data_IF_254261392233
#
_entry.id   IF_254261392233
#
_cell.length_a   1.000
_cell.length_b   1.000
_cell.length_c   1.000
_cell.angle_alpha   90.00
_cell.angle_beta   90.00
_cell.angle_gamma   90.00
#
_symmetry.space_group_name_H-M   'P 1'
#
loop_
_entity.id
_entity.type
_entity.pdbx_description
1 polymer ?
#
# COMPACT_ATOMS: atom_id res chain seq x y z
N UNK A 1 29.11 -11.39 -2.71
CA UNK A 1 27.61 -11.60 -4.24
C UNK A 1 27.39 -10.36 -4.87
N UNK A 2 27.30 -10.31 -6.06
CA UNK A 2 27.23 -9.06 -7.00
C UNK A 2 25.21 -9.00 -7.10
N UNK A 3 25.08 -7.64 -7.00
CA UNK A 3 23.99 -7.44 -6.93
C UNK A 3 23.94 -7.17 -8.64
N UNK A 4 22.58 -7.47 -9.23
CA UNK A 4 21.94 -7.31 -10.96
C UNK A 4 20.88 -6.88 -10.81
N UNK A 5 20.71 -5.37 -11.76
CA UNK A 5 19.93 -4.72 -11.85
C UNK A 5 18.79 -5.83 -13.63
N UNK A 6 18.22 -5.54 -13.79
CA UNK A 6 17.91 -6.47 -14.73
C UNK A 6 16.54 -5.27 -15.61
N UNK A 7 16.20 -5.13 -16.58
CA UNK A 7 15.29 -4.18 -16.77
C UNK A 7 14.40 -5.16 -17.94
N UNK A 8 13.08 -4.79 -17.72
CA UNK A 8 12.37 -5.93 -17.79
C UNK A 8 10.85 -4.94 -18.66
N UNK A 9 10.66 -5.55 -19.36
CA UNK A 9 9.25 -4.77 -20.26
C UNK A 9 8.21 -4.93 -19.90
N UNK A 10 7.39 -4.39 -18.89
CA UNK A 10 6.27 -4.54 -18.51
C UNK A 10 5.45 -2.78 -18.94
N UNK A 11 4.35 -2.78 -19.20
CA UNK A 11 3.29 -1.32 -19.40
C UNK A 11 3.23 -0.68 -18.36
N UNK A 12 3.73 -1.23 -17.01
CA UNK A 12 3.12 -0.29 -15.89
C UNK A 12 4.46 0.11 -15.11
N UNK A 13 4.63 1.48 -14.74
CA UNK A 13 5.96 1.76 -13.53
C UNK A 13 6.19 0.89 -12.56
N UNK A 14 6.94 0.75 -12.46
CA UNK A 14 7.42 -0.24 -11.28
C UNK A 14 8.42 -0.37 -11.33
N UNK A 15 9.20 -0.53 -10.18
CA UNK A 15 10.71 -1.69 -9.45
C UNK A 15 10.42 -2.59 -8.09
N UNK A 16 11.18 -3.16 -8.26
CA UNK A 16 10.85 -4.30 -7.36
C UNK A 16 12.14 -5.44 -7.09
N UNK A 17 12.11 -6.06 -5.74
CA UNK A 17 13.30 -7.01 -5.81
C UNK A 17 12.44 -8.50 -5.99
N UNK A 18 13.05 -9.29 -6.81
CA UNK A 18 12.49 -10.74 -6.96
C UNK A 18 12.74 -11.37 -5.65
N UNK A 19 12.00 -12.23 -5.02
CA UNK A 19 12.34 -13.06 -3.89
C UNK A 19 11.19 -14.36 -3.76
N UNK A 20 11.14 -15.41 -2.88
CA UNK A 20 10.15 -16.41 -2.48
C UNK A 20 10.35 -16.24 -1.31
N UNK A 21 9.63 -15.37 -0.57
CA UNK A 21 8.90 -15.37 0.54
C UNK A 21 9.23 -16.77 1.74
N UNK A 22 8.80 -17.92 1.19
CA UNK A 22 8.94 -19.36 1.61
C UNK A 22 10.69 -19.86 2.11
N UNK A 23 11.40 -19.20 0.70
CA UNK A 23 12.33 -19.09 0.96
C UNK A 23 13.38 -18.42 1.66
N UNK A 24 14.78 -18.90 2.42
CA UNK A 24 15.58 -17.73 2.95
C UNK A 24 16.54 -17.16 1.46
N UNK A 25 15.95 -17.98 0.32
CA UNK A 25 17.13 -17.13 -0.79
C UNK A 25 16.48 -16.00 -1.12
N UNK A 26 16.96 -15.08 -1.06
CA UNK A 26 16.73 -13.78 -2.06
C UNK A 26 17.38 -14.17 -2.81
N UNK A 27 17.19 -14.03 -4.40
CA UNK A 27 18.27 -12.80 -5.36
C UNK A 27 18.26 -11.68 -5.23
N UNK A 28 19.78 -11.11 -5.00
CA UNK A 28 20.11 -9.76 -4.90
C UNK A 28 20.19 -9.06 -6.23
N UNK A 29 18.77 -9.26 -6.77
CA UNK A 29 18.20 -8.73 -7.97
C UNK A 29 17.23 -7.73 -8.14
N UNK A 30 16.97 -6.51 -8.10
CA UNK A 30 16.34 -5.09 -8.34
C UNK A 30 15.91 -5.01 -9.87
N UNK A 31 14.72 -6.01 -10.49
CA UNK A 31 14.00 -5.42 -11.49
C UNK A 31 13.16 -4.04 -11.60
N UNK A 32 13.68 -3.40 -12.50
CA UNK A 32 13.11 -2.68 -13.06
C UNK A 32 12.07 -2.22 -14.60
N UNK A 33 11.05 -1.99 -14.47
CA UNK A 33 10.51 -2.20 -15.73
C UNK A 33 10.38 -0.48 -16.60
N UNK A 34 10.69 -1.22 -18.06
CA UNK A 34 10.88 -0.46 -18.79
C UNK A 34 10.04 1.10 -18.82
N UNK A 35 8.63 0.88 -18.52
CA UNK A 35 7.71 2.18 -18.31
C UNK A 35 8.22 2.91 -17.35
N UNK A 36 8.71 2.55 -16.13
CA UNK A 36 9.46 3.11 -15.07
C UNK A 36 10.26 4.34 -15.67
N UNK A 37 11.35 3.41 -16.76
CA UNK A 37 12.47 4.41 -17.12
C UNK A 37 12.41 5.07 -18.07
N UNK A 38 10.56 4.97 -18.84
CA UNK A 38 10.17 6.21 -20.28
C UNK A 38 9.65 6.96 -19.29
N UNK A 39 9.07 7.30 -18.29
CA UNK A 39 9.20 8.52 -17.19
C UNK A 39 9.76 9.42 -17.57
N UNK A 40 11.17 9.06 -17.98
CA UNK A 40 12.02 10.41 -18.14
C UNK A 40 12.91 11.02 -16.91
N UNK A 41 11.95 10.81 -15.33
CA UNK A 41 12.73 11.02 -14.48
C UNK A 41 14.00 11.52 -14.32
N UNK A 42 14.50 12.30 -13.68
CA UNK A 42 15.79 13.01 -13.40
C UNK A 42 16.69 11.35 -13.18
N UNK A 43 17.82 11.29 -13.29
CA UNK A 43 18.74 10.05 -12.81
C UNK A 43 19.24 9.66 -11.48
N UNK A 44 19.01 11.19 -10.65
CA UNK A 44 19.15 11.11 -9.28
C UNK A 44 17.58 10.29 -8.53
N UNK A 45 16.90 10.77 -9.16
CA UNK A 45 15.30 10.15 -9.04
C UNK A 45 15.06 8.52 -9.08
N UNK A 46 15.47 8.04 -10.15
CA UNK A 46 15.31 6.83 -10.76
C UNK A 46 16.45 6.03 -9.49
N UNK A 47 17.67 6.54 -9.27
CA UNK A 47 18.39 5.80 -8.73
C UNK A 47 17.75 6.27 -6.75
N UNK A 48 17.39 6.69 -6.34
CA UNK A 48 16.47 6.66 -5.46
C UNK A 48 15.81 5.71 -4.94
N UNK A 49 15.18 5.18 -6.23
CA UNK A 49 14.01 4.26 -6.21
C UNK A 49 15.01 2.84 -6.12
N UNK A 50 16.17 2.66 -6.98
CA UNK A 50 16.93 1.57 -7.23
C UNK A 50 17.61 1.70 -5.68
N UNK A 51 17.48 2.09 -4.92
CA UNK A 51 18.35 2.19 -3.66
C UNK A 51 17.05 1.52 -2.78
N UNK A 52 15.91 2.16 -2.84
CA UNK A 52 14.79 1.58 -2.29
C UNK A 52 15.10 0.11 -2.38
N UNK A 53 14.53 -0.26 -3.36
CA UNK A 53 14.34 -1.78 -3.91
C UNK A 53 15.79 -2.43 -3.28
N UNK A 54 16.98 -1.84 -3.60
CA UNK A 54 18.07 -2.59 -2.97
C UNK A 54 17.95 -2.43 -1.43
N UNK A 55 17.36 -2.07 -0.90
CA UNK A 55 17.41 -2.43 0.96
C UNK A 55 16.13 -3.32 1.05
N UNK A 56 15.39 -3.44 -0.01
CA UNK A 56 14.32 -4.71 0.21
C UNK A 56 15.29 -6.47 0.38
N UNK A 57 15.91 -5.64 -0.60
CA UNK A 57 17.17 -7.14 -1.31
C UNK A 57 17.95 -7.32 0.06
N UNK A 58 18.90 -6.09 0.83
CA UNK A 58 19.77 -6.36 1.70
C UNK A 58 19.14 -6.51 2.60
N UNK A 59 18.37 -5.90 3.56
CA UNK A 59 17.62 -5.72 4.67
C UNK A 59 16.44 -7.51 4.62
N UNK A 60 16.70 -8.06 3.09
CA UNK A 60 16.01 -9.37 3.77
C UNK A 60 14.23 -9.29 3.87
N UNK A 61 13.69 -7.90 3.44
CA UNK A 61 12.63 -8.08 3.58
C UNK A 61 11.35 -8.59 3.07
N UNK A 62 11.85 -9.31 1.90
CA UNK A 62 10.81 -10.29 1.46
C UNK A 62 10.87 -11.57 2.29
N UNK A 63 12.00 -11.81 3.24
CA UNK A 63 11.68 -13.09 3.86
C UNK A 63 10.46 -12.67 5.07
N UNK A 64 9.62 -13.45 5.36
CA UNK A 64 8.26 -13.03 6.39
C UNK A 64 9.01 -12.90 7.68
N UNK A 65 9.47 -14.05 8.04
CA UNK A 65 10.06 -13.95 9.69
C UNK A 65 10.99 -12.06 9.77
N UNK A 66 11.95 -11.76 9.09
CA UNK A 66 12.10 -10.57 8.74
C UNK A 66 11.74 -9.20 8.63
N UNK A 67 10.61 -9.55 7.94
CA UNK A 67 9.71 -9.01 7.25
C UNK A 67 9.04 -8.06 9.06
N UNK A 68 8.35 -9.64 9.70
CA UNK A 68 7.37 -9.55 11.03
C UNK A 68 8.68 -8.70 12.19
N UNK A 69 9.54 -9.07 12.23
CA UNK A 69 10.70 -8.62 12.81
C UNK A 69 11.04 -6.79 13.04
N UNK A 70 10.85 -6.28 11.56
CA UNK A 70 11.14 -5.24 11.52
C UNK A 70 9.38 -4.36 11.72
N UNK A 71 8.65 -4.78 11.82
CA UNK A 71 7.64 -4.41 11.95
C UNK A 71 7.68 -3.86 13.20
N UNK A 72 6.29 -2.31 13.33
CA UNK A 72 6.41 -1.99 14.97
C UNK A 72 4.90 -1.38 14.73
N UNK A 73 4.27 -1.30 15.67
CA UNK A 73 3.31 -0.93 15.89
C UNK A 73 3.39 -0.26 17.52
N UNK A 74 2.69 1.19 16.96
CA UNK A 74 3.05 2.03 18.54
C UNK A 74 1.69 3.37 18.34
N UNK A 75 1.39 4.36 18.98
CA UNK A 75 0.76 5.00 19.35
C UNK A 75 1.34 6.42 19.21
N UNK A 76 1.75 7.02 18.26
CA UNK A 76 2.11 8.51 18.24
C UNK A 76 1.12 9.04 19.01
N UNK A 77 2.21 10.23 20.05
CA UNK A 77 1.60 11.43 20.79
C UNK A 77 1.23 12.28 20.23
N UNK A 78 0.17 13.15 21.33
CA UNK A 78 -0.44 14.25 20.93
C UNK A 78 0.41 15.21 20.09
N UNK A 79 1.74 15.58 20.33
CA UNK A 79 2.10 16.47 19.88
C UNK A 79 3.47 16.33 19.23
N UNK A 80 3.96 15.04 18.91
CA UNK A 80 4.84 14.79 18.38
C UNK A 80 4.69 13.45 17.47
N UNK A 81 5.24 13.38 16.38
CA UNK A 81 5.56 12.64 15.43
C UNK A 81 7.27 11.44 15.24
N UNK A 82 7.09 10.82 16.14
CA UNK A 82 8.49 9.82 16.20
C UNK A 82 8.83 9.37 15.14
N UNK A 83 10.19 8.74 15.23
CA UNK A 83 10.69 7.91 14.04
C UNK A 83 10.00 6.62 14.25
N UNK A 84 9.66 5.97 13.10
CA UNK A 84 9.32 4.58 13.36
C UNK A 84 9.78 3.54 13.58
N UNK A 85 11.38 3.73 13.16
CA UNK A 85 12.06 2.69 13.48
C UNK A 85 12.80 2.90 14.54
N UNK A 86 12.41 4.19 15.63
CA UNK A 86 13.08 4.65 16.99
C UNK A 86 11.96 3.98 18.11
N UNK A 87 10.98 3.61 17.70
CA UNK A 87 9.69 2.96 18.37
C UNK A 87 9.92 1.44 18.38
N UNK A 88 9.27 0.85 19.99
CA UNK A 88 9.25 -0.20 20.47
C UNK A 88 7.54 -0.72 19.66
N UNK A 89 7.75 -1.85 19.60
CA UNK A 89 6.55 -2.61 19.35
C UNK A 89 5.69 -2.67 20.49
N UNK A 90 4.44 -2.14 20.69
CA UNK A 90 3.23 -2.31 21.32
C UNK A 90 2.63 -3.37 21.17
N UNK A 91 2.80 -4.60 21.94
CA UNK A 91 2.10 -5.88 21.65
C UNK A 91 0.28 -5.24 21.55
N UNK A 92 0.03 -4.79 22.08
CA UNK A 92 -1.37 -4.01 22.07
C UNK A 92 -1.85 -3.32 21.17
N UNK A 93 -0.86 -2.56 21.25
CA UNK A 93 -1.56 -1.69 19.29
C UNK A 93 -1.24 -2.92 18.64
N UNK A 94 -0.19 -3.65 18.52
CA UNK A 94 -0.16 -4.12 17.44
C UNK A 94 -1.84 -5.44 17.11
N UNK A 95 -1.96 -6.03 18.12
CA UNK A 95 -3.36 -6.80 18.23
C UNK A 95 -4.68 -5.85 17.60
N UNK A 96 -4.82 -4.69 18.20
CA UNK A 96 -5.91 -4.00 17.70
C UNK A 96 -5.24 -3.73 16.04
N UNK A 97 -4.58 -3.26 15.33
CA UNK A 97 -4.09 -3.07 14.37
C UNK A 97 -4.23 -4.68 13.55
N UNK A 98 -3.51 -5.40 13.91
CA UNK A 98 -3.73 -6.98 13.23
C UNK A 98 -5.22 -7.53 13.23
N UNK A 99 -5.94 -7.22 14.23
CA UNK A 99 -7.20 -7.48 13.92
C UNK A 99 -8.13 -6.74 13.12
N UNK A 100 -7.70 -5.46 13.36
CA UNK A 100 -8.48 -4.81 12.09
C UNK A 100 -7.86 -4.60 10.58
N UNK A 101 -6.80 -5.04 10.44
CA UNK A 101 -6.40 -5.69 8.92
C UNK A 101 -6.80 -6.84 8.77
N UNK A 102 -7.36 -7.60 9.54
CA UNK A 102 -8.17 -8.98 9.39
C UNK A 102 -9.61 -8.64 8.45
N UNK A 103 -10.21 -7.18 8.97
CA UNK A 103 -11.96 -7.05 8.31
C UNK A 103 -11.49 -6.26 7.36
N UNK A 104 -10.30 -5.45 7.45
CA UNK A 104 -10.22 -4.31 6.22
C UNK A 104 -10.08 -4.81 5.02
N UNK A 105 -8.67 -6.58 5.21
CA UNK A 105 -8.85 -6.59 3.71
C UNK A 105 -9.86 -7.20 3.01
N UNK A 106 -10.87 -7.82 3.52
CA UNK A 106 -12.27 -7.95 3.14
C UNK A 106 -13.36 -6.88 2.45
N UNK A 107 -13.60 -5.78 3.62
CA UNK A 107 -13.98 -4.74 3.55
C UNK A 107 -13.80 -3.46 3.05
N UNK A 108 -12.44 -3.33 2.92
CA UNK A 108 -11.58 -2.40 2.69
C UNK A 108 -11.33 -1.73 4.02
N UNK A 109 -10.64 -0.44 4.07
CA UNK A 109 -10.09 0.58 5.50
C UNK A 109 -11.47 1.49 6.04
N UNK A 110 -12.40 1.64 5.23
CA UNK A 110 -13.25 2.66 5.29
C UNK A 110 -14.24 1.99 6.03
N UNK A 111 -14.45 2.46 7.55
CA UNK A 111 -15.58 2.47 8.63
C UNK A 111 -16.43 3.02 8.41
N UNK A 112 -16.52 4.09 7.96
CA UNK A 112 -17.99 5.08 7.70
C UNK A 112 -18.94 4.38 7.74
N UNK A 113 -20.39 4.74 8.74
CA UNK A 113 -21.54 4.04 8.76
C UNK A 113 -22.30 4.75 7.60
N UNK A 114 -22.35 5.36 7.31
CA UNK A 114 -22.45 5.91 5.65
C UNK A 114 -22.68 5.34 4.55
N UNK A 115 -21.44 4.61 4.15
CA UNK A 115 -21.30 3.96 3.51
C UNK A 115 -21.83 2.34 3.22
N UNK A 116 -22.86 2.22 4.48
CA UNK A 116 -23.81 1.06 4.55
C UNK A 116 -22.77 -0.16 3.42
N UNK A 117 -23.44 -1.20 3.24
CA UNK A 117 -22.55 -2.42 2.49
C UNK A 117 -22.06 -2.16 1.45
N UNK A 118 -21.80 -1.13 0.70
CA UNK A 118 -21.42 -1.02 -0.62
C UNK A 118 -19.76 -1.65 -0.20
N UNK A 119 -19.60 -2.50 -0.89
CA UNK A 119 -18.29 -3.07 -1.42
C UNK A 119 -17.70 -2.05 -1.79
N UNK A 120 -16.63 -1.45 -2.01
CA UNK A 120 -15.69 -0.51 -2.40
C UNK A 120 -14.28 -1.00 -2.78
N UNK A 121 -13.13 -1.63 -1.54
CA UNK A 121 -12.44 -2.15 -1.45
C UNK A 121 -12.13 -3.36 -1.01
N UNK A 122 -10.58 -3.68 -1.02
CA UNK A 122 -10.94 -5.28 -0.34
C UNK A 122 -11.38 -6.14 -1.15
N UNK A 123 -10.66 -7.64 -0.27
CA UNK A 123 -11.51 -8.34 -1.37
C UNK A 123 -12.90 -8.78 -1.85
N UNK A 124 -13.85 -8.22 -1.02
CA UNK A 124 -15.03 -8.44 -0.73
C UNK A 124 -15.36 -7.06 -2.39
N UNK A 125 -14.80 -6.13 -2.17
CA UNK A 125 -15.02 -4.97 -3.18
C UNK A 125 -14.54 -5.37 -4.88
N UNK A 126 -13.18 -5.95 -4.45
CA UNK A 126 -12.49 -6.85 -6.02
C UNK A 126 -13.66 -7.68 -6.33
N UNK A 127 -14.19 -8.60 -5.62
CA UNK A 127 -15.07 -9.44 -5.96
C UNK A 127 -16.65 -9.15 -6.75
N UNK A 128 -16.81 -8.10 -5.74
CA UNK A 128 -18.57 -7.40 -6.41
C UNK A 128 -18.19 -6.60 -7.47
N UNK A 129 -16.72 -5.33 -7.71
CA UNK A 129 -16.87 -5.12 -9.14
C UNK A 129 -16.79 -5.58 -10.19
N UNK A 130 -15.78 -7.49 -9.99
CA UNK A 130 -15.87 -8.24 -10.95
C UNK A 130 -16.92 -8.85 -11.41
N UNK A 131 -17.69 -8.79 -10.94
CA UNK A 131 -18.88 -9.97 -10.49
C UNK A 131 -20.10 -9.07 -11.69
N UNK A 132 -19.87 -7.73 -10.80
CA UNK A 132 -20.67 -6.30 -11.54
C UNK A 132 -20.59 -6.18 -13.05
N UNK A 133 -19.27 -6.13 -13.34
CA UNK A 133 -18.71 -6.40 -14.55
C UNK A 133 -19.27 -7.57 -15.65
N UNK A 134 -18.96 -7.98 -14.76
CA UNK A 134 -19.60 -9.60 -15.44
C UNK A 134 -20.43 -9.70 -16.14
N UNK A 135 -21.48 -8.98 -15.22
CA UNK A 135 -23.13 -8.61 -15.15
C UNK A 135 -23.32 -7.66 -16.60
N UNK A 136 -22.46 -6.75 -16.82
CA UNK A 136 -22.40 -5.98 -17.78
C UNK A 136 -23.02 -4.57 -17.30
N UNK A 137 -22.93 -4.56 -15.60
CA UNK A 137 -23.36 -3.66 -15.32
C UNK A 137 -22.89 -2.50 -14.45
N UNK A 138 -21.47 -2.06 -14.74
CA UNK A 138 -20.83 -1.16 -14.20
C UNK A 138 -21.20 0.48 -14.50
N UNK A 139 -21.85 0.52 -15.24
CA UNK A 139 -22.45 1.80 -15.69
C UNK A 139 -23.02 2.08 -14.30
N UNK A 140 -23.89 1.57 -13.51
CA UNK A 140 -24.97 1.81 -12.53
C UNK A 140 -23.86 2.26 -11.19
N UNK A 141 -22.31 1.66 -10.99
CA UNK A 141 -21.63 2.06 -10.05
C UNK A 141 -20.57 3.32 -10.23
N UNK A 142 -20.69 3.28 -11.99
CA UNK A 142 -19.50 4.76 -11.93
C UNK A 142 -19.82 6.07 -11.14
N UNK A 143 -20.51 6.44 -11.92
CA UNK A 143 -21.25 7.92 -10.62
C UNK A 143 -21.01 8.26 -9.34
N UNK A 144 -21.53 6.91 -8.72
CA UNK A 144 -21.11 6.17 -7.46
C UNK A 144 -19.56 6.81 -6.84
N UNK A 145 -18.91 5.77 -7.49
CA UNK A 145 -17.45 5.80 -7.59
C UNK A 145 -16.70 7.21 -7.96
N UNK A 146 -17.19 7.88 -8.89
CA UNK A 146 -16.85 9.24 -8.82
C UNK A 146 -17.07 10.22 -7.61
N UNK A 147 -18.27 9.81 -7.14
CA UNK A 147 -18.73 10.67 -5.94
C UNK A 147 -18.08 10.64 -4.95
N UNK A 148 -17.90 9.40 -4.45
CA UNK A 148 -16.94 8.55 -3.41
C UNK A 148 -15.45 9.13 -3.53
N UNK A 149 -14.95 9.23 -4.68
CA UNK A 149 -13.75 9.43 -4.94
C UNK A 149 -13.57 11.07 -4.68
N UNK A 150 -14.69 11.91 -5.31
CA UNK A 150 -14.71 13.45 -4.99
C UNK A 150 -14.61 14.33 -3.91
N UNK A 151 -14.93 12.82 -2.42
CA UNK A 151 -14.84 12.99 -1.39
C UNK A 151 -13.81 12.59 -0.20
N UNK A 152 -12.97 11.28 -1.17
CA UNK A 152 -11.88 11.26 -0.25
C UNK A 152 -10.62 12.11 -0.26
N UNK A 153 -9.93 12.07 0.92
CA UNK A 153 -8.76 13.23 1.03
C UNK A 153 -7.67 12.07 0.52
N UNK A 154 -7.27 12.75 -0.55
CA UNK A 154 -6.04 12.27 -1.12
C UNK A 154 -4.73 12.14 -0.32
N UNK A 155 -4.64 12.81 0.49
CA UNK A 155 -3.25 12.41 1.77
C UNK A 155 -3.66 11.70 2.34
N UNK A 156 -4.46 10.96 3.25
CA UNK A 156 -5.15 9.92 4.13
C UNK A 156 -5.49 8.84 3.52
N UNK A 157 -6.10 8.91 2.44
CA UNK A 157 -7.40 8.04 2.02
C UNK A 157 -8.95 7.96 2.49
N UNK A 158 -8.60 8.96 3.64
CA UNK A 158 -10.39 9.04 4.45
C UNK A 158 -10.92 9.36 3.63
N UNK A 159 -12.54 9.80 3.59
CA UNK A 159 -13.84 9.75 2.96
C UNK A 159 -14.78 10.22 3.73
N UNK A 160 -15.42 11.35 3.03
CA UNK A 160 -16.62 12.30 4.47
C UNK A 160 -17.74 12.30 3.17
N UNK A 161 -18.59 10.86 3.94
CA UNK A 161 -20.00 10.70 2.67
C UNK A 161 -21.12 11.96 3.96
N UNK A 162 -21.51 12.47 2.51
CA UNK A 162 -23.20 13.00 3.15
C UNK A 162 -24.40 12.53 2.83
N UNK A 163 -25.21 12.42 3.86
CA UNK A 163 -26.54 12.27 3.41
C UNK A 163 -26.78 11.97 1.91
N UNK A 164 -26.74 12.93 0.52
CA UNK A 164 -27.46 12.54 -0.41
C UNK A 164 -25.97 11.54 -1.31
N UNK A 165 -25.16 11.18 -0.73
CA UNK A 165 -24.03 10.20 -1.32
C UNK A 165 -24.61 8.92 -0.77
N UNK A 166 -24.95 8.98 1.20
CA UNK A 166 -25.48 7.92 1.30
C UNK A 166 -26.83 7.34 0.64
N UNK A 167 -28.02 8.00 0.24
CA UNK A 167 -28.97 7.43 -0.17
C UNK A 167 -28.73 7.16 -2.04
N UNK A 168 -27.51 7.26 -2.49
CA UNK A 168 -27.04 7.21 -3.31
C UNK A 168 -26.84 5.39 -3.60
N UNK A 169 -26.07 5.80 -2.53
CA UNK A 169 -25.63 4.14 -2.13
C UNK A 169 -26.56 3.35 -2.17
N UNK A 170 -27.37 3.45 -1.41
CA UNK A 170 -28.79 2.84 -1.10
C UNK A 170 -29.53 2.66 -2.63
N UNK A 171 -29.84 3.95 -3.58
CA UNK A 171 -30.12 3.53 -4.77
C UNK A 171 -30.04 2.59 -5.44
N UNK A 172 -28.70 2.67 -5.75
CA UNK A 172 -27.30 1.94 -6.61
C UNK A 172 -27.76 1.06 -6.40
N UNK A 173 -27.94 0.37 -4.90
CA UNK A 173 -27.31 -1.24 -4.38
C UNK A 173 -28.96 -2.06 -5.18
N UNK A 174 -30.16 -1.16 -4.69
CA UNK A 174 -31.22 -1.43 -4.67
C UNK A 174 -31.57 -1.60 -6.84
N UNK A 175 -30.85 -0.70 -7.44
CA UNK A 175 -30.53 -1.26 -8.70
C UNK A 175 -30.61 -2.19 -9.18
N UNK A 176 -28.94 -2.61 -9.02
CA UNK A 176 -28.06 -3.86 -8.60
C UNK A 176 -28.68 -4.77 -8.61
N UNK A 177 -29.51 -5.01 -7.42
CA UNK A 177 -30.36 -6.04 -6.91
C UNK A 177 -31.24 -6.15 -7.81
N UNK A 178 -32.16 -5.28 -8.40
CA UNK A 178 -33.10 -5.55 -9.32
C UNK A 178 -33.18 -5.54 -10.72
N UNK A 179 -32.34 -4.69 -11.49
CA UNK A 179 -32.31 -5.00 -12.98
C UNK A 179 -30.82 -5.49 -13.44
N UNK A 180 -29.89 -6.01 -12.59
CA UNK A 180 -28.23 -6.32 -12.62
C UNK A 180 -28.55 -7.91 -12.11
N UNK A 181 -28.87 -8.25 -11.17
CA UNK A 181 -29.15 -9.67 -10.22
C UNK A 181 -30.77 -10.31 -10.42
N UNK A 182 -31.49 -9.75 -10.86
CA UNK A 182 -32.83 -10.15 -11.25
C UNK A 182 -32.92 -11.25 -11.67
N UNK A 183 -33.58 -11.96 -10.27
CA UNK A 183 -33.65 -13.52 -10.58
C UNK A 183 -32.27 -14.56 -10.70
N UNK A 184 -31.25 -13.85 -10.26
CA UNK A 184 -29.86 -14.41 -9.37
C UNK A 184 -30.60 -15.51 -8.08
N UNK A 185 -29.90 -16.67 -8.08
CA UNK A 185 -30.24 -17.92 -7.57
C UNK A 185 -29.29 -18.02 -6.34
N UNK A 186 -27.92 -17.77 -6.65
CA UNK A 186 -26.33 -17.76 -6.04
C UNK A 186 -26.86 -16.71 -4.95
N UNK A 187 -26.14 -16.96 -4.00
CA UNK A 187 -26.15 -16.45 -2.53
C UNK A 187 -24.30 -15.49 -2.90
N UNK A 188 -24.60 -14.45 -1.87
CA UNK A 188 -22.61 -13.82 -1.89
C UNK A 188 -21.94 -15.31 -1.93
N UNK A 189 -22.22 -16.17 -0.63
CA UNK A 189 -20.89 -17.24 -0.42
C UNK A 189 -20.49 -17.49 -1.86
N UNK A 190 -21.70 -18.15 -2.47
CA UNK A 190 -21.73 -19.09 -3.78
C UNK A 190 -20.76 -18.00 -5.05
N UNK A 191 -21.18 -16.72 -5.47
CA UNK A 191 -20.44 -15.77 -6.20
C UNK A 191 -19.17 -15.65 -6.08
N UNK A 192 -18.95 -15.40 -4.63
CA UNK A 192 -17.62 -14.77 -4.05
C UNK A 192 -16.40 -15.97 -4.36
N UNK A 193 -17.18 -17.41 -3.83
CA UNK A 193 -16.14 -18.24 -3.86
C UNK A 193 -15.88 -18.52 -5.39
N UNK A 194 -16.74 -18.72 -6.27
CA UNK A 194 -16.77 -19.13 -7.51
C UNK A 194 -15.18 -17.42 -8.03
N UNK A 195 -15.21 -16.25 -8.00
CA UNK A 195 -14.49 -15.40 -8.18
C UNK A 195 -13.04 -15.63 -7.75
N UNK A 196 -12.58 -16.36 -6.41
CA UNK A 196 -11.25 -16.93 -6.15
C UNK A 196 -10.97 -18.00 -6.37
N UNK A 197 -12.17 -18.35 -7.31
CA UNK A 197 -11.47 -20.21 -7.37
C UNK A 197 -11.22 -21.30 -5.92
N UNK A 198 -12.21 -20.86 -5.11
CA UNK A 198 -12.40 -21.73 -3.99
C UNK A 198 -13.81 -22.35 -3.85
N UNK A 199 -13.59 -23.19 -3.54
CA UNK A 199 -15.25 -24.32 -3.30
C UNK A 199 -15.82 -23.35 -2.08
N UNK A 200 -16.87 -23.15 -2.37
CA UNK A 200 -18.27 -22.79 -1.44
C UNK A 200 -18.35 -23.00 0.12
N UNK A 201 -17.89 -24.39 0.06
CA UNK A 201 -17.96 -25.05 1.27
C UNK A 201 -16.68 -24.34 2.48
N UNK A 202 -15.81 -23.64 1.69
CA UNK A 202 -15.03 -23.62 2.30
C UNK A 202 -14.69 -21.86 3.26
N UNK A 203 -15.65 -21.75 2.08
CA UNK A 203 -15.76 -19.76 2.21
C UNK A 203 -17.59 -20.18 3.63
N UNK A 204 -17.86 -20.98 3.25
CA UNK A 204 -19.06 -20.98 4.36
C UNK A 204 -18.25 -21.40 6.06
N UNK A 205 -17.32 -22.29 5.52
CA UNK A 205 -16.29 -22.67 7.17
C UNK A 205 -15.53 -21.91 7.55
N UNK A 206 -15.54 -20.97 7.11
CA UNK A 206 -14.56 -19.99 7.38
C UNK A 206 -15.68 -18.55 8.27
N UNK A 207 -16.91 -18.61 8.09
CA UNK A 207 -18.02 -17.22 8.05
C UNK A 207 -18.60 -17.62 9.89
N UNK A 208 -18.57 -16.95 10.51
CA UNK A 208 -19.43 -17.12 11.65
C UNK A 208 -21.10 -17.78 11.52
N UNK A 209 -21.27 -17.82 12.58
CA UNK A 209 -23.08 -18.05 12.38
C UNK A 209 -23.72 -17.00 12.00
N UNK A 210 -23.48 -15.76 12.42
CA UNK A 210 -23.98 -14.71 12.28
C UNK A 210 -24.03 -13.92 10.56
N UNK A 211 -22.49 -14.10 10.12
CA UNK A 211 -22.69 -13.74 8.44
C UNK A 211 -23.74 -14.52 7.90
N UNK A 212 -23.36 -16.15 7.98
CA UNK A 212 -24.21 -17.16 6.96
C UNK A 212 -25.67 -16.97 7.55
N UNK A 213 -26.13 -16.35 8.27
CA UNK A 213 -27.51 -16.18 8.78
C UNK A 213 -28.05 -15.05 8.11
N UNK A 214 -27.23 -14.17 7.19
CA UNK A 214 -27.82 -12.82 6.37
C UNK A 214 -27.48 -13.27 4.95
N UNK A 215 -26.39 -14.40 5.09
CA UNK A 215 -26.28 -14.22 3.50
C UNK A 215 -26.69 -15.43 2.81
N UNK A 216 -26.95 -16.71 3.56
CA UNK A 216 -27.09 -17.58 3.14
C UNK A 216 -28.85 -17.87 2.65
N UNK A 217 -29.53 -18.15 1.80
CA UNK A 217 -30.73 -18.37 0.90
C UNK A 217 -30.89 -16.47 0.53
N UNK A 218 -30.15 -15.81 0.53
CA UNK A 218 -30.39 -14.52 -0.03
C UNK A 218 -30.10 -13.91 -1.44
N UNK A 219 -30.57 -13.20 -2.11
CA UNK A 219 -30.26 -12.52 -3.37
C UNK A 219 -28.49 -11.83 -2.72
N UNK A 220 -27.55 -12.05 -3.93
CA UNK A 220 -26.33 -11.61 -3.76
C UNK A 220 -25.94 -10.53 -3.45
N UNK A 221 -26.79 -9.12 -3.91
CA UNK A 221 -26.81 -7.70 -3.16
C UNK A 221 -27.45 -7.92 -1.59
N UNK A 222 -28.41 -8.40 -1.06
CA UNK A 222 -28.41 -8.66 0.37
C UNK A 222 -27.42 -9.10 0.90
N UNK A 223 -26.85 -10.38 0.74
CA UNK A 223 -26.19 -11.21 1.61
C UNK A 223 -24.40 -10.24 1.30
N UNK A 224 -24.21 -9.95 0.43
CA UNK A 224 -22.95 -8.97 0.50
C UNK A 224 -23.16 -7.64 0.65
N UNK A 225 -23.83 -6.91 1.11
CA UNK A 225 -24.65 -6.12 1.85
C UNK A 225 -24.46 -5.47 3.43
N UNK A 226 -25.00 -7.19 3.80
CA UNK A 226 -25.26 -7.15 5.02
C UNK A 226 -22.90 -7.97 5.49
N UNK A 227 -22.87 -8.94 4.54
CA UNK A 227 -21.64 -8.98 5.35
C UNK A 227 -20.40 -7.80 5.48
N UNK A 228 -20.55 -7.15 4.47
CA UNK A 228 -19.62 -5.32 4.01
C UNK A 228 -19.84 -4.45 5.55
N UNK A 229 -21.40 -5.30 6.21
CA UNK A 229 -22.03 -4.16 7.23
C UNK A 229 -21.38 -5.08 8.43
N UNK A 230 -21.27 -6.09 8.58
CA UNK A 230 -20.64 -6.92 9.33
C UNK A 230 -19.32 -6.95 9.40
N UNK A 231 -18.34 -6.59 8.93
CA UNK A 231 -16.90 -5.94 8.48
C UNK A 231 -16.61 -5.00 9.22
N UNK A 232 -17.54 -4.00 8.50
CA UNK A 232 -17.38 -2.52 9.12
C UNK A 232 -17.87 -2.19 10.50
N UNK A 233 -18.52 -3.09 10.86
CA UNK A 233 -19.09 -3.07 12.51
C UNK A 233 -17.62 -3.27 13.34
N UNK A 234 -17.25 -4.22 12.86
CA UNK A 234 -16.31 -5.27 13.84
C UNK A 234 -15.08 -3.94 13.69
N UNK A 235 -14.83 -2.94 12.33
CA UNK A 235 -13.46 -2.33 12.75
C UNK A 235 -14.00 -1.14 13.07
N UNK A 236 -15.08 -0.37 13.22
CA UNK A 236 -15.42 0.63 14.35
C UNK A 236 -15.22 0.10 15.91
N UNK A 237 -15.82 -1.35 15.96
CA UNK A 237 -15.40 -2.19 17.28
C UNK A 237 -14.13 -1.63 18.26
N UNK A 238 -13.47 -2.52 16.66
CA UNK A 238 -12.01 -2.48 17.23
C UNK A 238 -11.06 -1.02 17.09
N UNK A 239 -11.24 0.58 16.32
CA UNK A 239 -11.07 0.99 16.45
C UNK A 239 -11.62 2.04 18.00
N UNK A 240 -12.91 1.68 18.31
CA UNK A 240 -13.52 2.33 19.80
C UNK A 240 -12.62 1.37 20.72
N UNK A 241 -12.80 0.28 20.75
CA UNK A 241 -11.92 -0.83 21.73
C UNK A 241 -9.83 0.05 21.68
N UNK A 242 -9.44 0.07 20.39
CA UNK A 242 -8.27 0.99 20.70
C UNK A 242 -8.34 2.11 21.74
N UNK A 243 -9.42 3.05 21.07
CA UNK A 243 -9.26 4.35 21.63
C UNK A 243 -9.65 4.60 23.46
N UNK A 244 -10.45 3.21 23.78
CA UNK A 244 -10.40 3.20 25.28
C UNK A 244 -9.73 2.44 25.74
N UNK A 245 -8.49 1.41 25.35
CA UNK A 245 -7.32 0.51 25.47
C UNK A 245 -6.17 1.59 25.60
N UNK A 246 -5.51 2.77 24.95
CA UNK A 246 -4.54 3.26 24.47
C UNK A 246 -4.60 4.82 25.09
N UNK A 247 -6.01 4.88 25.16
CA UNK A 247 -6.59 6.48 25.17
C UNK A 247 -6.11 7.44 24.54
N UNK A 248 -5.85 6.76 22.56
CA UNK A 248 -5.94 7.79 22.00
C UNK A 248 -6.47 7.56 20.63
N UNK A 249 -7.37 7.88 19.93
CA UNK A 249 -7.90 8.63 18.62
C UNK A 249 -6.89 7.08 17.92
N UNK A 250 -7.82 6.40 17.22
CA UNK A 250 -7.25 5.42 15.94
C UNK A 250 -6.25 6.08 14.80
N UNK A 251 -6.60 7.56 14.39
CA UNK A 251 -5.86 8.47 13.65
C UNK A 251 -4.19 8.95 14.17
N UNK A 252 -4.17 7.66 15.70
CA UNK A 252 -2.58 7.50 16.45
C UNK A 252 -1.69 6.74 15.83
N UNK A 253 -2.60 5.56 15.54
CA UNK A 253 -2.43 4.38 15.31
C UNK A 253 -0.70 4.60 14.48
N UNK A 254 -0.06 3.76 14.59
CA UNK A 254 0.84 3.95 13.44
C UNK A 254 1.55 2.12 13.17
N UNK A 255 2.09 1.88 11.84
CA UNK A 255 2.60 0.78 11.62
C UNK A 255 3.66 1.22 11.04
N UNK A 256 4.94 1.12 11.64
CA UNK A 256 6.42 1.23 10.76
C UNK A 256 6.80 -0.07 10.03
N UNK A 257 6.00 -0.19 8.20
CA UNK A 257 6.24 -1.18 7.43
C UNK A 257 7.69 -1.57 7.19
N UNK A 258 7.79 -2.83 6.37
CA UNK A 258 8.62 -2.96 5.50
C UNK A 258 9.28 -1.83 4.63
N UNK A 259 8.15 -0.79 3.88
CA UNK A 259 8.35 -0.44 3.07
C UNK A 259 8.98 1.26 3.29
N UNK A 260 8.73 1.62 4.61
CA UNK A 260 8.91 2.52 5.64
C UNK A 260 10.46 2.02 5.95
N UNK A 261 10.50 0.95 6.46
CA UNK A 261 12.11 0.76 6.52
C UNK A 261 13.21 0.75 5.28
N UNK A 262 12.76 0.42 4.38
CA UNK A 262 13.25 0.43 2.81
C UNK A 262 13.44 1.95 2.77
N UNK A 263 12.43 2.80 2.98
CA UNK A 263 12.08 4.14 2.89
C UNK A 263 13.74 5.14 3.51
N UNK A 264 13.68 4.95 4.83
CA UNK A 264 14.21 5.47 6.05
C UNK A 264 16.02 4.91 5.73
N UNK A 265 16.27 3.24 5.60
CA UNK A 265 17.43 3.08 4.90
C UNK A 265 18.10 3.55 3.48
N UNK A 266 17.38 3.90 2.41
CA UNK A 266 17.56 4.53 1.37
C UNK A 266 18.37 6.02 1.83
N UNK A 267 17.77 6.50 2.81
CA UNK A 267 17.89 8.35 3.07
C UNK A 267 19.78 8.21 2.73
N UNK A 268 20.69 6.91 3.84
CA UNK A 268 21.52 6.78 4.39
C UNK A 268 22.47 6.57 3.39
N UNK A 269 21.61 5.04 2.01
CA UNK A 269 22.48 4.88 0.87
C UNK A 269 22.53 5.92 0.22
N UNK A 270 21.50 6.71 -0.27
CA UNK A 270 21.77 7.73 -1.19
C UNK A 270 22.52 8.86 -0.32
N UNK A 271 23.04 9.14 0.80
CA UNK A 271 23.77 10.16 1.10
C UNK A 271 25.53 9.28 0.80
N UNK A 272 25.39 7.91 1.35
CA UNK A 272 26.63 7.14 0.93
C UNK A 272 26.92 7.07 -0.47
N UNK A 273 26.51 7.28 -1.55
CA UNK A 273 26.79 7.51 -2.52
C UNK A 273 26.79 8.47 -3.36
N UNK A 274 26.70 9.59 -2.42
CA UNK A 274 27.43 11.34 -2.65
C UNK A 274 25.73 11.67 -3.23
N UNK A 275 24.54 11.17 -2.96
CA UNK A 275 23.52 11.74 -3.84
C UNK A 275 22.37 12.75 -2.66
N UNK A 276 21.52 13.62 -3.28
CA UNK A 276 20.53 14.25 -2.50
C UNK A 276 19.75 12.86 -1.48
N UNK A 277 20.02 13.06 -0.01
CA UNK A 277 19.24 12.02 1.03
C UNK A 277 17.78 12.04 0.76
N UNK A 278 16.88 13.15 0.42
CA UNK A 278 15.53 13.00 0.45
C UNK A 278 15.18 12.94 -0.77
N UNK A 279 15.87 12.51 -1.60
CA UNK A 279 15.48 11.83 -3.19
C UNK A 279 14.34 11.74 -3.54
N UNK A 280 14.00 10.46 -2.20
CA UNK A 280 13.07 9.45 -2.57
C UNK A 280 11.64 10.25 -2.07
N UNK A 281 11.61 11.21 -0.59
CA UNK A 281 10.93 12.09 -0.46
C UNK A 281 10.28 13.00 -1.24
N UNK A 282 10.66 13.57 -2.25
CA UNK A 282 10.69 14.00 -3.19
C UNK A 282 9.80 13.69 -4.41
N UNK A 283 9.96 12.30 -4.58
CA UNK A 283 9.50 11.54 -5.75
C UNK A 283 7.53 10.37 -5.41
N UNK A 284 8.03 10.30 -3.98
CA UNK A 284 6.86 9.39 -3.58
C UNK A 284 5.62 10.59 -4.19
N UNK A 285 5.51 11.65 -3.77
CA UNK A 285 4.11 12.48 -3.82
C UNK A 285 3.65 12.48 -5.72
N UNK A 286 4.86 11.98 -6.22
CA UNK A 286 4.48 12.56 -7.67
C UNK A 286 4.24 10.64 -8.44
N UNK A 287 4.46 10.42 -7.69
CA UNK A 287 4.68 8.32 -7.98
C UNK A 287 2.64 8.04 -7.50
N UNK A 288 2.16 8.92 -6.36
CA UNK A 288 0.97 8.93 -5.95
C UNK A 288 0.36 9.57 -6.66
N UNK A 289 0.95 10.31 -7.29
CA UNK A 289 -0.83 11.75 -7.91
C UNK A 289 -0.54 12.36 -7.10
N UNK A 290 -0.18 12.57 -6.19
CA UNK A 290 -0.59 13.35 -5.27
C UNK A 290 0.01 15.05 -4.90
N UNK A 291 1.35 15.34 -5.76
CA UNK A 291 2.08 16.09 -4.96
C UNK A 291 1.67 17.40 -4.68
N UNK A 292 0.47 17.90 -5.81
CA UNK A 292 0.09 18.98 -5.35
C UNK A 292 -0.31 19.66 -3.60
N UNK A 293 -1.33 18.45 -3.21
CA UNK A 293 -1.72 18.63 -2.15
C UNK A 293 -0.75 18.41 -0.91
N UNK A 294 0.23 17.64 -1.49
CA UNK A 294 1.18 17.22 -0.64
C UNK A 294 2.33 18.16 -0.45
N UNK A 295 3.37 18.61 -1.20
CA UNK A 295 4.53 19.40 -1.81
C UNK A 295 4.35 20.84 -0.46
N UNK A 296 3.40 21.41 -0.38
CA UNK A 296 3.47 22.43 0.61
C UNK A 296 3.40 22.22 2.11
N UNK A 297 3.07 20.89 2.58
CA UNK A 297 2.71 20.61 3.87
C UNK A 297 4.89 20.00 4.10
N UNK A 298 5.15 19.39 3.32
CA UNK A 298 5.99 18.42 3.08
C UNK A 298 7.43 19.91 3.06
N UNK A 299 7.16 20.45 2.14
CA UNK A 299 8.09 21.66 2.56
C UNK A 299 8.16 22.62 3.88
N UNK A 300 6.62 22.84 4.57
CA UNK A 300 6.51 23.73 5.50
C UNK A 300 7.25 22.41 6.41
N UNK A 301 7.32 21.66 6.43
CA UNK A 301 8.32 21.02 7.75
C UNK A 301 6.94 20.62 8.88
N UNK A 302 5.76 20.57 8.30
CA UNK A 302 4.11 20.34 9.06
C UNK A 302 4.33 19.24 9.63
N UNK A 303 3.89 19.36 10.81
CA UNK A 303 3.78 17.95 11.55
C UNK A 303 2.45 17.47 11.64
N UNK A 304 1.54 18.29 10.99
CA UNK A 304 0.09 18.17 10.30
C UNK A 304 -0.21 17.30 9.26
N UNK A 305 0.75 16.67 8.52
CA UNK A 305 0.59 15.71 7.44
C UNK A 305 0.05 14.73 7.96
N UNK A 306 -1.53 14.08 7.53
CA UNK A 306 -2.09 13.24 7.97
C UNK A 306 -1.57 11.90 7.74
N UNK A 307 -1.44 10.92 8.82
CA UNK A 307 -0.86 9.40 8.68
C UNK A 307 -2.05 8.49 8.07
N UNK A 308 -1.37 7.96 6.71
CA UNK A 308 -2.31 6.99 5.85
C UNK A 308 -3.55 6.47 6.98
N UNK A 309 -4.82 6.66 6.85
CA UNK A 309 -5.70 5.25 7.61
C UNK A 309 -5.51 3.87 7.21
N UNK A 310 -5.24 3.40 6.41
CA UNK A 310 -5.23 2.18 5.20
C UNK A 310 -4.09 1.42 5.23
N UNK A 311 -3.97 0.35 6.88
CA UNK A 311 -3.07 -0.32 7.33
C UNK A 311 -2.81 -1.84 6.34
N UNK A 312 -3.27 -1.65 5.39
CA UNK A 312 -3.62 -2.52 4.71
C UNK A 312 -2.48 -2.52 3.68
N UNK A 313 -2.41 -1.29 2.93
CA UNK A 313 -1.51 -1.14 2.37
C UNK A 313 0.15 -0.56 2.98
N UNK A 314 1.04 -1.39 2.52
CA UNK A 314 2.28 -0.73 3.36
C UNK A 314 3.23 0.33 3.09
N UNK A 315 2.59 1.19 2.01
CA UNK A 315 2.47 2.05 0.94
C UNK A 315 1.81 3.02 1.78
N UNK A 316 0.84 2.99 2.71
CA UNK A 316 0.22 3.79 2.81
C UNK A 316 0.48 5.08 3.41
N UNK A 317 -0.52 6.54 3.43
CA UNK A 317 0.26 7.91 4.14
C UNK A 317 1.17 8.70 3.21
N UNK A 318 1.86 8.41 2.00
CA UNK A 318 2.76 8.65 0.85
C UNK A 318 2.98 10.36 1.20
N UNK A 319 2.48 10.91 1.61
CA UNK A 319 2.65 12.57 1.90
C UNK A 319 3.49 12.64 3.42
N UNK A 320 2.79 12.09 4.49
CA UNK A 320 3.28 11.95 5.47
C UNK A 320 5.36 11.05 5.56
N UNK A 321 5.24 10.09 4.77
CA UNK A 321 6.67 8.97 4.51
C UNK A 321 7.34 10.22 3.71
N UNK A 322 6.96 10.99 2.97
CA UNK A 322 8.07 11.91 2.02
C UNK A 322 8.13 13.28 2.95
N UNK A 323 7.28 13.33 4.13
CA UNK A 323 7.96 14.59 5.39
C UNK A 323 8.93 13.56 6.33
N UNK A 324 8.58 12.56 6.25
CA UNK A 324 9.35 11.62 7.02
C UNK A 324 10.69 11.39 6.88
N UNK A 325 11.05 10.96 5.12
CA UNK A 325 12.49 10.89 4.34
C UNK A 325 13.19 12.03 4.79
N UNK A 326 12.58 13.42 4.42
CA UNK A 326 12.93 14.61 4.58
C UNK A 326 13.73 14.94 5.93
N UNK A 327 12.81 14.53 6.90
CA UNK A 327 13.66 14.64 8.59
C UNK A 327 14.44 14.27 8.84
N UNK A 328 14.82 12.49 8.34
CA UNK A 328 15.63 11.98 8.31
C UNK A 328 16.85 12.36 7.90
N UNK A 329 16.63 12.85 6.50
CA UNK A 329 17.67 13.08 5.55
C UNK A 329 18.34 14.40 6.26
N UNK A 330 17.17 15.09 7.09
CA UNK A 330 18.13 16.41 7.83
C UNK A 330 18.50 16.11 9.04
N UNK A 331 17.85 14.69 9.92
CA UNK A 331 18.52 14.57 10.97
C UNK A 331 20.20 14.03 10.97
N UNK A 332 20.31 12.89 9.55
CA UNK A 332 21.29 12.44 9.69
C UNK A 332 22.56 13.36 9.86
N UNK A 333 23.60 13.52 10.33
CA UNK A 333 24.64 14.04 10.45
C UNK A 333 25.82 13.97 9.18
N UNK A 334 26.18 14.50 8.63
CA UNK A 334 27.14 14.28 7.57
C UNK A 334 28.04 13.44 8.01
N UNK A 335 27.96 12.51 8.78
CA UNK A 335 29.47 11.43 8.81
C UNK A 335 30.11 12.41 7.30
N UNK A 336 31.06 13.17 7.83
CA UNK A 336 32.65 13.21 6.81
C UNK A 336 32.72 12.11 6.51
N UNK A 337 32.43 11.37 6.03
CA UNK A 337 33.18 10.30 4.81
C UNK A 337 34.70 11.08 4.49
N UNK A 338 35.34 10.91 5.59
CA UNK A 338 36.97 11.14 5.32
C UNK A 338 37.01 10.08 3.77
N UNK A 339 37.13 11.23 2.77
CA UNK A 339 37.45 11.02 1.36
C UNK A 339 37.68 9.64 0.96
N UNK A 340 36.83 8.79 0.77
CA UNK A 340 36.88 7.59 0.47
C UNK A 340 37.63 7.43 -0.92
N UNK A 341 38.95 6.64 -0.39
CA UNK A 341 40.02 6.63 -1.38
C UNK A 341 39.03 5.75 -2.26
N UNK A 342 39.01 6.44 -3.15
CA UNK A 342 38.16 5.75 -4.54
C UNK A 342 39.53 5.29 -5.32
N UNK A 343 39.56 3.85 -5.09
CA UNK A 343 40.43 3.21 -5.54
C UNK A 343 40.27 3.94 -7.69
N UNK A 344 41.26 4.17 -7.67
CA UNK A 344 41.91 4.12 -9.52
C UNK A 344 41.06 3.38 -9.86
N UNK A 345 39.72 3.39 -10.93
CA UNK A 345 39.31 2.18 -11.27
C UNK A 345 40.64 2.00 -12.15
N UNK A 346 41.65 1.39 -12.36
CA UNK A 346 42.89 1.71 -13.36
C UNK A 346 41.74 0.89 -14.48
N UNK A 347 41.90 1.43 -15.78
CA UNK A 347 40.85 0.95 -16.96
C UNK A 347 41.36 -0.62 -17.33
N UNK A 348 40.56 -1.64 -17.68
CA UNK A 348 40.89 -2.74 -17.19
C UNK A 348 41.64 -2.89 -19.13
N UNK A 349 43.26 -3.18 -18.58
CA UNK A 349 44.19 -3.52 -19.91
C UNK A 349 43.45 -4.59 -20.66
N UNK A 350 43.12 -3.62 -21.98
CA UNK A 350 42.67 -4.48 -22.99
C UNK A 350 42.95 -6.03 -22.95
N UNK A 351 41.96 -6.76 -22.82
CA UNK A 351 42.34 -7.78 -22.86
C UNK A 351 42.48 -8.55 -24.56
N UNK A 352 41.45 -8.09 -25.68
CA UNK A 352 41.93 -8.15 -27.03
C UNK A 352 42.73 -7.54 -27.70
N UNK A 353 43.48 -7.40 -28.42
CA UNK A 353 44.43 -6.67 -29.71
C UNK A 353 42.89 -5.93 -30.37
N UNK A 354 42.82 -5.09 -30.86
CA UNK A 354 42.38 -4.28 -32.06
C UNK A 354 42.29 -5.42 -33.44
N UNK A 355 41.06 -5.75 -33.93
CA UNK A 355 41.07 -6.73 -35.49
C UNK A 355 41.81 -5.45 -36.14
N UNK A 356 42.65 -5.34 -37.29
CA UNK A 356 42.97 -4.73 -38.08
C UNK A 356 42.57 -4.93 -39.33
N UNK A 357 41.18 -4.14 -39.57
CA UNK A 357 40.84 -4.68 -40.97
C UNK A 357 41.80 -3.76 -42.19
N UNK A 358 42.42 -4.43 -42.29
CA UNK A 358 42.53 -3.95 -43.67
C UNK A 358 42.10 -4.91 -44.94
N UNK A 359 40.96 -4.30 -45.60
CA UNK A 359 40.59 -5.15 -46.64
C UNK A 359 41.14 -4.34 -47.78
N UNK A 360 41.57 -4.34 -48.66
CA UNK A 360 42.16 -4.10 -49.94
C UNK A 360 41.76 -4.48 -51.05
N UNK A 361 41.43 -3.65 -52.22
CA UNK A 361 40.75 -4.27 -53.24
C UNK A 361 41.96 -5.79 -54.08
#
# INVERSE_FOLDING_TARGET
>A
RRFQLVLIENGKPNAFVSGDGSTIKTGLVVLITASLVDLGMPREQLLAIIAHELEHAIGLHVVSSVADGLQRFYAAGATDEPLGFEQDDDLTVRTFALDWIEYARNAGHLSDVELGGLPLEGDLGDAFQAIVEQRGCTSTLEPLHAAIKARSNPLDRSVSIDAATASQIVTVMNKLRTDCFAGEQDDAIELVADHFDVGASSVRGSLSAEYRAGIEGKDFITGIDHWVKLDRAALREIEQGYAQAIGQPWSRLRYFSTEEAADDSSVYTMRAGGFVADTLGRILPSLSKVEAECRPLVDGNDLAIPYGEDLTDDHHGTCWRAGHVKRIAQRATPRMIAPAFVPSIDRPKRLFPRRDDRISH
#
